data_IF_842095634456
#
_entry.id   IF_842095634456
#
_cell.length_a   1.000
_cell.length_b   1.000
_cell.length_c   1.000
_cell.angle_alpha   90.00
_cell.angle_beta   90.00
_cell.angle_gamma   90.00
#
_symmetry.space_group_name_H-M   'P 1'
#
loop_
_entity.id
_entity.type
_entity.pdbx_description
1 polymer ?
#
# COMPACT_ATOMS: atom_id res chain seq x y z
N UNK A 1 -10.71 0.76 -11.72
CA UNK A 1 -10.10 1.89 -11.27
C UNK A 1 -11.43 2.09 -10.68
N UNK A 2 -11.84 1.95 -9.52
CA UNK A 2 -13.55 2.23 -9.14
C UNK A 2 -13.56 1.77 -7.39
N UNK A 3 -14.34 2.44 -6.80
CA UNK A 3 -14.23 1.93 -5.08
C UNK A 3 -15.88 2.57 -4.96
N UNK A 4 -16.63 2.28 -3.70
CA UNK A 4 -17.69 2.94 -3.24
C UNK A 4 -18.04 4.22 -3.76
N UNK A 5 -16.94 5.24 -3.38
CA UNK A 5 -17.28 6.78 -3.44
C UNK A 5 -16.54 7.34 -4.87
N UNK A 6 -15.56 6.58 -5.80
CA UNK A 6 -15.16 7.13 -6.62
C UNK A 6 -16.26 6.63 -8.08
N UNK A 7 -17.08 6.17 -7.63
CA UNK A 7 -18.18 5.72 -8.67
C UNK A 7 -19.39 7.18 -8.60
N UNK A 8 -19.18 7.45 -7.29
CA UNK A 8 -20.32 8.14 -6.90
C UNK A 8 -20.29 9.72 -8.44
N UNK A 9 -21.12 10.83 -8.08
CA UNK A 9 -21.03 12.05 -8.92
C UNK A 9 -19.89 12.39 -7.97
N UNK A 10 -19.07 13.33 -7.73
CA UNK A 10 -18.33 14.25 -7.36
C UNK A 10 -19.47 15.29 -6.08
N UNK A 11 -19.98 15.56 -6.98
CA UNK A 11 -21.14 16.46 -5.96
C UNK A 11 -21.89 16.07 -5.03
N UNK A 12 -22.15 14.61 -4.82
CA UNK A 12 -22.75 13.79 -3.79
C UNK A 12 -21.74 13.61 -2.53
N UNK A 13 -20.39 13.78 -3.07
CA UNK A 13 -19.25 13.11 -1.92
C UNK A 13 -18.98 14.54 -0.56
N UNK A 14 -19.43 14.22 0.33
CA UNK A 14 -19.07 14.63 1.81
C UNK A 14 -17.54 14.79 1.44
N UNK A 15 -17.22 16.39 2.02
CA UNK A 15 -16.26 16.28 2.24
C UNK A 15 -15.95 17.31 3.41
N UNK A 16 -15.21 16.85 4.63
CA UNK A 16 -15.49 17.58 5.65
C UNK A 16 -14.66 19.15 5.54
N UNK A 17 -15.26 19.59 5.91
CA UNK A 17 -14.94 21.25 6.34
C UNK A 17 -14.42 22.19 5.08
N UNK A 18 -15.08 21.66 3.35
CA UNK A 18 -14.74 21.76 2.38
C UNK A 18 -15.55 23.80 2.25
N UNK A 19 -16.31 24.30 2.89
CA UNK A 19 -16.88 25.50 2.83
C UNK A 19 -15.90 26.53 3.60
N UNK A 20 -15.56 26.16 4.62
CA UNK A 20 -14.48 26.84 5.44
C UNK A 20 -13.27 27.12 4.71
N UNK A 21 -12.92 26.04 3.96
CA UNK A 21 -11.46 26.40 2.92
C UNK A 21 -11.83 27.29 1.72
N UNK A 22 -12.73 26.88 1.18
CA UNK A 22 -13.02 28.01 0.21
C UNK A 22 -13.92 29.25 0.18
N UNK A 23 -14.16 29.36 1.49
CA UNK A 23 -14.12 30.69 2.47
C UNK A 23 -12.84 31.67 2.32
N UNK A 24 -12.26 30.41 3.01
CA UNK A 24 -11.04 31.30 2.92
C UNK A 24 -10.09 31.60 1.69
N UNK A 25 -10.16 30.72 0.71
CA UNK A 25 -9.83 30.67 -0.53
C UNK A 25 -11.02 30.77 -1.82
N UNK A 26 -11.52 32.05 -1.84
CA UNK A 26 -12.80 31.68 -2.90
C UNK A 26 -11.93 31.54 -4.53
N UNK A 27 -10.46 32.15 -4.38
CA UNK A 27 -10.31 31.45 -5.77
C UNK A 27 -10.41 30.20 -6.23
N UNK A 28 -10.68 29.09 -5.33
CA UNK A 28 -11.10 27.79 -5.13
C UNK A 28 -12.09 27.07 -5.74
N UNK A 29 -13.00 27.94 -5.24
CA UNK A 29 -14.46 27.50 -5.74
C UNK A 29 -14.32 26.68 -7.47
N UNK A 30 -14.55 27.47 -8.33
CA UNK A 30 -14.42 26.91 -9.81
C UNK A 30 -13.50 25.12 -9.71
N UNK A 31 -13.33 24.93 -8.76
CA UNK A 31 -12.42 23.41 -8.78
C UNK A 31 -13.03 22.45 -7.68
N UNK A 32 -14.11 23.11 -7.00
CA UNK A 32 -14.78 22.84 -5.76
C UNK A 32 -14.94 20.97 -6.11
N UNK A 33 -15.32 20.79 -7.83
CA UNK A 33 -15.64 19.53 -7.92
C UNK A 33 -14.44 18.34 -8.27
N UNK A 34 -13.35 18.69 -8.01
CA UNK A 34 -12.27 17.81 -7.81
C UNK A 34 -11.86 17.82 -6.93
N UNK A 35 -11.92 18.74 -5.66
CA UNK A 35 -11.78 18.31 -4.45
C UNK A 35 -12.64 17.27 -3.90
N UNK A 36 -13.80 17.34 -4.55
CA UNK A 36 -14.74 16.30 -3.66
C UNK A 36 -14.32 14.81 -4.46
N UNK A 37 -14.24 14.63 -6.14
CA UNK A 37 -13.34 13.70 -6.62
C UNK A 37 -12.37 13.50 -5.77
N UNK A 38 -10.81 13.68 -5.62
CA UNK A 38 -10.15 13.13 -4.74
C UNK A 38 -9.90 12.73 -3.49
N UNK A 39 -11.17 13.60 -3.24
CA UNK A 39 -11.87 13.30 -1.46
C UNK A 39 -12.47 11.60 -1.77
N UNK A 40 -12.87 11.24 -2.92
CA UNK A 40 -13.64 10.35 -3.01
C UNK A 40 -12.15 8.91 -3.45
N UNK A 41 -11.55 9.55 -4.54
CA UNK A 41 -10.27 8.59 -4.26
C UNK A 41 -9.40 8.15 -2.79
N UNK A 42 -9.73 9.31 -2.50
CA UNK A 42 -8.57 8.77 -0.89
C UNK A 42 -9.55 8.16 0.43
N UNK A 43 -11.09 8.02 0.52
CA UNK A 43 -11.54 7.60 0.80
C UNK A 43 -11.97 6.01 0.40
N UNK A 44 -12.06 5.90 -0.81
CA UNK A 44 -11.76 3.95 -1.29
C UNK A 44 -10.23 3.95 -1.52
N UNK A 45 -9.35 4.58 -1.39
CA UNK A 45 -7.91 3.99 -0.79
C UNK A 45 -7.69 3.68 0.39
N UNK A 46 -8.56 4.63 1.79
CA UNK A 46 -8.66 4.17 3.16
C UNK A 46 -9.67 2.85 2.94
N UNK A 47 -10.57 2.49 2.76
CA UNK A 47 -11.34 1.36 2.67
C UNK A 47 -10.55 0.28 2.31
N UNK A 48 -9.83 0.32 1.01
CA UNK A 48 -9.06 -0.70 0.63
C UNK A 48 -7.92 -1.05 1.97
N UNK A 49 -6.65 -0.37 1.93
CA UNK A 49 -6.04 -0.40 3.10
C UNK A 49 -6.70 -0.72 4.25
N UNK A 50 -7.89 -0.45 4.80
CA UNK A 50 -8.36 -1.35 6.12
C UNK A 50 -9.09 -2.48 5.92
N UNK A 51 -9.78 -2.81 4.76
CA UNK A 51 -10.11 -4.26 4.45
C UNK A 51 -8.84 -5.13 4.27
N UNK A 52 -7.83 -4.99 3.51
CA UNK A 52 -6.51 -5.54 3.06
C UNK A 52 -5.58 -5.48 3.84
N UNK A 53 -5.50 -4.08 4.37
CA UNK A 53 -4.01 -3.94 5.24
C UNK A 53 -4.57 -3.79 6.70
N UNK A 54 -5.13 -4.05 7.77
CA UNK A 54 -5.52 -3.78 8.67
C UNK A 54 -5.87 -2.69 9.61
N UNK A 55 -5.60 -1.68 8.31
CA UNK A 55 -5.67 0.06 8.90
C UNK A 55 -4.55 0.58 8.37
N UNK A 56 -4.87 1.55 8.61
CA UNK A 56 -2.78 2.15 8.40
C UNK A 56 -1.96 2.16 8.80
N UNK A 57 -2.64 2.17 10.22
CA UNK A 57 -1.11 1.88 11.37
C UNK A 57 -0.28 0.10 11.06
N UNK A 58 -1.06 -0.78 10.94
CA UNK A 58 -0.79 -1.92 10.44
C UNK A 58 0.18 -2.02 9.16
N UNK A 59 -0.88 -0.87 8.14
CA UNK A 59 0.10 -1.40 6.23
C UNK A 59 1.35 -0.03 6.74
N UNK A 60 1.43 0.45 7.32
CA UNK A 60 2.72 1.41 7.66
C UNK A 60 3.90 0.68 8.23
N UNK A 61 3.79 -0.25 9.15
CA UNK A 61 4.50 -1.27 9.23
C UNK A 61 4.79 -2.95 8.52
N UNK A 62 4.63 -2.63 7.24
CA UNK A 62 5.51 -3.27 6.44
C UNK A 62 6.55 -3.94 6.61
N UNK A 63 7.75 -3.11 6.94
CA UNK A 63 9.26 -2.87 7.13
C UNK A 63 9.30 -4.19 8.08
N UNK A 64 8.60 -4.70 9.02
CA UNK A 64 8.89 -5.52 9.89
C UNK A 64 8.28 -7.18 9.15
N UNK A 65 7.98 -7.24 7.99
CA UNK A 65 7.70 -8.47 7.22
C UNK A 65 8.51 -8.29 6.07
N UNK A 66 8.38 -7.19 5.65
CA UNK A 66 9.12 -7.56 3.68
C UNK A 66 10.53 -6.80 4.60
N UNK A 67 12.24 -7.19 3.60
CA UNK A 67 13.03 -7.14 3.63
C UNK A 67 13.86 -8.36 4.30
N UNK A 68 14.86 -8.20 5.57
CA UNK A 68 15.35 -8.89 5.85
C UNK A 68 15.19 -8.78 7.33
N UNK A 69 14.75 -9.87 7.59
CA UNK A 69 14.14 -10.05 9.53
C UNK A 69 14.97 -10.78 10.08
N UNK A 70 15.30 -11.21 11.35
CA UNK A 70 15.79 -12.27 12.35
C UNK A 70 14.38 -12.42 12.92
N UNK A 71 14.00 -13.54 13.21
CA UNK A 71 13.12 -13.77 14.06
C UNK A 71 13.78 -14.09 15.61
N UNK A 72 12.43 -14.89 16.81
CA UNK A 72 12.77 -15.14 18.48
C UNK A 72 14.11 -16.20 18.01
N UNK A 73 13.89 -16.74 16.93
CA UNK A 73 14.32 -18.47 17.36
C UNK A 73 15.49 -18.25 16.26
N UNK A 74 16.01 -17.44 15.85
CA UNK A 74 17.48 -17.16 15.38
C UNK A 74 16.89 -17.48 13.84
N UNK A 75 16.28 -18.07 13.19
CA UNK A 75 15.88 -18.36 11.99
C UNK A 75 15.93 -16.37 10.76
N UNK A 76 16.38 -16.84 9.80
CA UNK A 76 15.92 -15.33 9.09
C UNK A 76 14.97 -15.49 7.85
N UNK A 77 13.75 -14.56 7.71
CA UNK A 77 12.81 -14.11 7.21
C UNK A 77 13.44 -13.19 6.23
N UNK A 78 13.31 -13.51 4.55
CA UNK A 78 13.44 -12.74 4.09
C UNK A 78 12.07 -12.99 2.62
N UNK A 79 11.64 -11.68 2.94
CA UNK A 79 10.30 -11.20 2.04
C UNK A 79 10.45 -10.07 0.78
N UNK A 80 10.27 -10.11 -0.39
CA UNK A 80 10.45 -9.39 -1.36
C UNK A 80 9.38 -8.85 -2.63
N UNK A 81 8.96 -8.23 -2.90
CA UNK A 81 7.46 -7.72 -4.03
C UNK A 81 8.55 -7.75 -5.10
N UNK A 82 8.11 -8.51 -5.91
CA UNK A 82 8.58 -8.59 -7.48
C UNK A 82 7.89 -10.01 -7.98
N UNK A 83 6.15 -9.33 -8.74
CA UNK A 83 5.71 -9.56 -9.24
C UNK A 83 5.69 -10.36 -10.69
N UNK A 84 7.03 -9.81 -11.24
CA UNK A 84 7.13 -10.19 -12.71
C UNK A 84 8.52 -10.89 -12.70
N UNK A 85 9.13 -11.62 -11.58
CA UNK A 85 10.19 -12.28 -11.15
C UNK A 85 9.88 -13.88 -11.69
N UNK A 86 10.53 -14.39 -12.33
CA UNK A 86 10.51 -15.76 -12.85
C UNK A 86 10.92 -16.70 -11.31
N UNK A 87 11.78 -16.20 -11.18
CA UNK A 87 12.82 -16.93 -9.94
C UNK A 87 13.45 -15.36 -9.09
N UNK A 88 13.98 -15.69 -7.97
CA UNK A 88 13.88 -14.74 -7.16
C UNK A 88 15.28 -15.90 -5.73
N UNK A 89 16.29 -15.09 -5.59
CA UNK A 89 17.62 -15.55 -5.33
C UNK A 89 17.81 -14.57 -3.90
N UNK A 90 18.41 -15.11 -3.19
CA UNK A 90 19.33 -13.91 -2.01
C UNK A 90 20.65 -14.16 -2.25
N UNK A 91 21.65 -13.49 -2.60
CA UNK A 91 22.81 -13.26 -2.75
C UNK A 91 23.50 -12.46 -1.70
N UNK A 92 25.06 -12.24 -1.24
CA UNK A 92 25.56 -12.11 -0.80
C UNK A 92 26.82 -12.63 -0.03
N UNK A 93 27.28 -11.67 0.92
CA UNK A 93 28.82 -12.17 1.27
C UNK A 93 28.38 -13.94 2.00
N UNK A 94 27.77 -14.30 2.50
CA UNK A 94 27.44 -14.79 3.34
C UNK A 94 26.75 -16.29 2.13
N UNK A 95 27.18 -16.10 1.23
CA UNK A 95 26.61 -16.71 -0.01
C UNK A 95 27.47 -17.12 -0.24
N UNK A 96 29.01 -16.78 -0.21
CA UNK A 96 30.24 -17.65 -1.43
C UNK A 96 30.72 -18.46 -1.17
N UNK A 97 30.03 -19.69 -0.23
CA UNK A 97 30.21 -21.33 -0.14
C UNK A 97 28.78 -21.78 -0.81
N UNK A 98 27.32 -21.12 -0.77
CA UNK A 98 26.53 -21.65 -1.83
C UNK A 98 26.20 -21.50 -2.81
N UNK A 99 26.70 -22.08 -3.40
CA UNK A 99 26.63 -21.83 -5.22
C UNK A 99 25.62 -23.27 -5.85
N UNK A 100 24.10 -23.16 -6.24
CA UNK A 100 23.24 -22.02 -6.54
C UNK A 100 23.00 -21.18 -5.36
N UNK A 101 22.67 -19.99 -5.27
CA UNK A 101 22.00 -19.53 -3.85
C UNK A 101 21.29 -19.57 -3.72
N UNK A 102 20.73 -19.58 -2.25
CA UNK A 102 18.86 -19.63 -1.79
C UNK A 102 18.23 -19.17 -2.62
N UNK A 103 17.26 -19.94 -2.86
CA UNK A 103 15.96 -19.63 -3.88
C UNK A 103 15.52 -19.56 -3.16
N UNK A 104 13.86 -18.20 -3.52
CA UNK A 104 12.98 -18.17 -3.10
C UNK A 104 11.69 -19.09 -3.12
N UNK A 105 10.98 -19.54 -2.19
CA UNK A 105 9.80 -19.74 -2.84
C UNK A 105 8.66 -18.64 -3.24
N UNK A 106 8.68 -18.54 -4.54
CA UNK A 106 7.09 -17.88 -4.66
C UNK A 106 6.32 -18.11 -4.57
N UNK A 107 5.66 -16.65 -4.45
CA UNK A 107 4.18 -16.51 -3.62
C UNK A 107 3.35 -15.61 -4.31
N UNK A 108 1.72 -15.80 -4.14
CA UNK A 108 0.43 -14.95 -4.89
C UNK A 108 0.37 -13.92 -3.44
N UNK A 109 0.57 -12.99 -4.19
CA UNK A 109 0.33 -11.35 -3.75
C UNK A 109 1.15 -11.24 -2.56
N UNK A 110 2.20 -11.71 -1.95
CA UNK A 110 2.96 -11.40 -1.11
C UNK A 110 2.50 -12.51 0.40
N UNK A 111 1.40 -13.40 0.20
CA UNK A 111 1.11 -14.40 1.19
C UNK A 111 1.72 -15.67 0.76
N UNK A 112 2.34 -15.46 1.13
CA UNK A 112 3.31 -16.89 1.23
C UNK A 112 2.65 -17.63 2.32
N UNK A 113 1.89 -18.84 2.39
CA UNK A 113 1.38 -19.87 3.08
C UNK A 113 2.69 -20.64 3.71
#
# INVERSE_FOLDING_TARGET
MGGKYSTLDPMQVDVPKLNEMLERDPYLRPYEREFRRRYACFKDAIDKINESGGGIGEFTQAYKSFGVNVQPDNSVVCREWAPGARQLFLAGEFSKEFRPPSRFNLCDNSYCR
#
